data_IF_494968937434
#
_entry.id   IF_494968937434
#
_cell.length_a   1.000
_cell.length_b   1.000
_cell.length_c   1.000
_cell.angle_alpha   90.00
_cell.angle_beta   90.00
_cell.angle_gamma   90.00
#
_symmetry.space_group_name_H-M   'P 1'
#
loop_
_entity.id
_entity.type
_entity.pdbx_description
1 polymer ?
#
# COMPACT_ATOMS: atom_id res chain seq x y z
N UNK A 1 -6.75 -11.49 16.98
CA UNK A 1 -7.28 -10.51 15.91
C UNK A 1 -6.22 -9.79 15.23
N UNK A 2 -6.33 -9.41 14.09
CA UNK A 2 -5.42 -9.27 13.03
C UNK A 2 -5.55 -7.83 12.52
N UNK A 3 -5.36 -6.70 12.92
CA UNK A 3 -5.86 -5.35 12.62
C UNK A 3 -4.80 -4.69 11.47
N UNK A 4 -3.76 -5.36 11.18
CA UNK A 4 -3.18 -5.31 9.88
C UNK A 4 -2.94 -6.62 9.37
N UNK A 5 -2.83 -6.23 8.42
CA UNK A 5 -2.24 -7.74 7.25
C UNK A 5 -1.36 -7.56 6.25
N UNK A 6 -0.64 -8.53 6.02
CA UNK A 6 0.11 -8.20 4.45
C UNK A 6 -0.17 -6.78 3.77
N UNK A 7 -1.80 -7.04 3.65
CA UNK A 7 -1.87 -5.58 2.50
C UNK A 7 -1.80 -4.14 2.90
N UNK A 8 -1.73 -4.18 4.13
CA UNK A 8 -1.84 -2.88 5.14
C UNK A 8 -0.32 -2.62 4.99
N UNK A 9 0.53 -3.72 5.17
CA UNK A 9 2.08 -2.95 5.27
C UNK A 9 2.17 -2.93 3.82
N UNK A 10 1.93 -3.62 2.95
CA UNK A 10 2.14 -2.95 1.89
C UNK A 10 2.09 -1.67 1.04
N UNK A 11 0.97 -1.32 1.41
CA UNK A 11 0.19 -0.08 1.10
C UNK A 11 1.21 1.22 1.87
N UNK A 12 1.73 0.71 3.48
CA UNK A 12 1.99 1.64 4.04
C UNK A 12 3.44 2.02 3.11
N UNK A 13 3.86 1.17 2.71
CA UNK A 13 5.35 0.88 2.41
C UNK A 13 5.08 1.87 0.99
N UNK A 14 4.12 1.40 0.13
CA UNK A 14 4.11 2.32 -1.12
C UNK A 14 4.09 3.79 -0.97
N UNK A 15 3.10 4.18 0.42
CA UNK A 15 2.93 4.82 0.46
C UNK A 15 4.60 6.00 1.30
N UNK A 16 4.86 5.26 1.62
CA UNK A 16 6.36 5.71 2.06
C UNK A 16 7.36 6.01 0.69
N UNK A 17 7.19 5.43 0.00
CA UNK A 17 7.54 5.34 -0.93
C UNK A 17 7.57 6.44 -2.21
N UNK A 18 6.33 7.01 -1.70
CA UNK A 18 5.37 7.83 -2.49
C UNK A 18 4.59 8.58 -2.22
N UNK A 19 5.23 9.76 -1.80
CA UNK A 19 4.89 10.32 -0.24
C UNK A 19 3.83 11.68 -1.15
N UNK A 20 4.49 12.13 -1.90
CA UNK A 20 3.32 13.07 -3.10
C UNK A 20 2.44 12.48 -3.96
N UNK A 21 2.41 11.12 -4.06
CA UNK A 21 0.84 10.77 -4.63
C UNK A 21 -0.03 10.60 -3.69
N UNK A 22 -1.51 10.60 -3.98
CA UNK A 22 -2.84 10.46 -2.93
C UNK A 22 -2.95 9.45 -2.95
N UNK A 23 -3.60 9.55 -1.56
CA UNK A 23 -3.72 7.90 -1.11
C UNK A 23 -4.49 6.81 -2.40
N UNK A 24 -4.87 7.47 -3.08
CA UNK A 24 -5.52 6.65 -4.44
C UNK A 24 -4.40 6.34 -4.87
N UNK A 25 -3.89 6.86 -5.25
CA UNK A 25 -2.92 6.22 -6.25
C UNK A 25 -2.05 5.62 -5.84
N UNK A 26 -1.23 5.63 -4.32
CA UNK A 26 -0.81 4.83 -3.19
C UNK A 26 -1.37 3.45 -3.78
N UNK A 27 -2.72 3.16 -3.48
CA UNK A 27 -3.54 1.62 -3.55
C UNK A 27 -3.49 1.23 -4.88
N UNK A 28 -3.58 2.28 -5.99
CA UNK A 28 -3.24 1.54 -7.28
C UNK A 28 -2.13 0.63 -6.91
N UNK A 29 -0.93 1.87 -7.05
CA UNK A 29 0.52 0.96 -7.12
C UNK A 29 0.18 -0.46 -6.21
N UNK A 30 -0.30 -0.20 -5.19
CA UNK A 30 0.15 -1.45 -3.76
C UNK A 30 -0.53 -2.48 -4.57
N UNK A 31 -1.78 -2.30 -5.28
CA UNK A 31 -2.73 -3.54 -5.97
C UNK A 31 -1.46 -4.01 -7.39
N UNK A 32 -1.19 -3.41 -7.90
CA UNK A 32 -0.35 -3.73 -8.80
C UNK A 32 0.96 -4.52 -8.47
N UNK A 33 1.40 -4.12 -7.07
CA UNK A 33 2.78 -4.67 -7.34
C UNK A 33 2.29 -5.97 -5.90
N UNK A 34 1.52 -5.55 -5.32
CA UNK A 34 0.70 -6.82 -4.17
C UNK A 34 0.60 -7.89 -4.82
N UNK A 35 0.88 -9.15 -5.13
CA UNK A 35 0.55 -10.66 -5.78
C UNK A 35 0.37 -11.15 -4.37
N UNK A 36 -0.71 -12.00 -4.51
CA UNK A 36 -1.64 -12.70 -3.16
C UNK A 36 -0.74 -14.04 -3.71
#
# INVERSE_FOLDING_TARGET
MKTQTAWMKHLLSVKKQNPKKSLGDCMKLAKKTYKK
#
